data_IF_402987834010
#
_entry.id   IF_402987834010
#
_cell.length_a   1.000
_cell.length_b   1.000
_cell.length_c   1.000
_cell.angle_alpha   90.00
_cell.angle_beta   90.00
_cell.angle_gamma   90.00
#
_symmetry.space_group_name_H-M   'P 1'
#
loop_
_entity.id
_entity.type
_entity.pdbx_description
1 polymer ?
#
# COMPACT_ATOMS: atom_id res chain seq x y z
N UNK A 1 -11.97 -9.04 10.27
CA UNK A 1 -11.47 -9.65 9.34
C UNK A 1 -9.73 -9.79 9.53
N UNK A 2 -9.44 -10.68 9.06
CA UNK A 2 -7.53 -10.60 9.07
C UNK A 2 -7.19 -10.87 8.31
N UNK A 3 -6.82 -9.63 7.27
CA UNK A 3 -5.85 -10.14 5.81
C UNK A 3 -4.60 -9.93 5.94
N UNK A 4 -3.93 -10.96 5.43
CA UNK A 4 -2.24 -11.42 5.69
C UNK A 4 -1.81 -10.75 4.43
N UNK A 5 -1.19 -9.78 4.14
CA UNK A 5 -0.52 -9.14 3.26
C UNK A 5 1.16 -9.23 3.36
N UNK A 6 1.57 -9.64 2.42
CA UNK A 6 3.31 -10.35 1.91
C UNK A 6 3.19 -9.86 1.06
N UNK A 7 4.96 -9.46 1.13
CA UNK A 7 5.48 -8.93 -0.22
C UNK A 7 6.23 -10.01 -0.84
N UNK A 8 6.44 -10.70 -1.87
CA UNK A 8 7.60 -11.20 -2.14
C UNK A 8 9.14 -10.77 -3.43
N UNK A 9 9.77 -11.55 -3.15
CA UNK A 9 11.05 -11.02 -4.50
C UNK A 9 11.48 -12.64 -4.39
N UNK A 10 11.04 -13.06 -5.98
CA UNK A 10 12.21 -14.31 -5.71
C UNK A 10 13.20 -14.12 -7.38
N UNK A 11 14.38 -14.55 -7.04
CA UNK A 11 15.50 -14.04 -7.90
C UNK A 11 15.35 -15.11 -9.05
N UNK A 12 15.62 -14.52 -10.20
CA UNK A 12 15.42 -14.79 -11.71
C UNK A 12 15.78 -16.84 -11.81
N UNK A 13 17.12 -16.90 -10.69
CA UNK A 13 17.51 -18.37 -10.83
C UNK A 13 17.60 -19.00 -9.47
N UNK A 14 16.28 -18.56 -8.91
CA UNK A 14 16.78 -19.13 -7.62
C UNK A 14 15.78 -20.32 -7.52
N UNK A 15 15.62 -21.78 -7.33
CA UNK A 15 15.57 -22.74 -7.07
C UNK A 15 13.98 -22.66 -7.24
N UNK A 16 12.83 -23.29 -8.03
CA UNK A 16 11.28 -23.22 -7.64
C UNK A 16 10.47 -23.94 -6.45
N UNK A 17 11.42 -25.30 -6.17
CA UNK A 17 10.90 -25.98 -4.88
C UNK A 17 11.05 -25.13 -3.20
N UNK A 18 11.76 -24.35 -3.15
CA UNK A 18 11.90 -23.09 -1.92
C UNK A 18 11.03 -22.13 -1.79
N UNK A 19 10.43 -21.51 -3.60
CA UNK A 19 9.84 -20.70 -3.44
C UNK A 19 8.26 -21.49 -3.18
N UNK A 20 7.87 -22.59 -3.54
CA UNK A 20 6.31 -23.49 -2.89
C UNK A 20 6.48 -23.38 -1.42
N UNK A 21 7.60 -24.14 -1.23
CA UNK A 21 7.59 -24.12 0.42
C UNK A 21 7.59 -23.09 1.16
N UNK A 22 7.96 -21.99 1.04
CA UNK A 22 7.41 -20.58 1.13
C UNK A 22 6.50 -20.19 1.75
N UNK A 23 5.74 -20.05 0.05
CA UNK A 23 4.12 -19.94 0.08
C UNK A 23 3.26 -20.75 0.87
N UNK A 24 3.85 -22.28 1.10
CA UNK A 24 2.82 -23.32 1.82
C UNK A 24 3.10 -22.69 3.47
N UNK A 25 4.17 -22.20 4.00
CA UNK A 25 4.24 -21.47 4.69
C UNK A 25 3.48 -20.30 5.41
N UNK A 26 3.73 -19.64 4.43
CA UNK A 26 2.61 -18.50 4.18
C UNK A 26 1.36 -18.61 4.45
N UNK A 27 0.85 -19.37 3.45
CA UNK A 27 -0.53 -19.49 3.71
C UNK A 27 -0.62 -20.52 4.65
N UNK A 28 -0.22 -21.46 5.35
CA UNK A 28 -0.53 -22.34 6.71
C UNK A 28 -1.09 -21.36 7.74
N UNK A 29 -2.31 -21.62 7.59
CA UNK A 29 -3.35 -21.52 8.73
C UNK A 29 -3.80 -20.10 8.70
N UNK A 30 -3.54 -19.34 7.51
CA UNK A 30 -4.10 -17.72 7.04
C UNK A 30 -5.39 -17.88 6.48
N UNK A 31 -6.54 -17.48 6.56
CA UNK A 31 -7.58 -17.78 6.03
C UNK A 31 -7.45 -16.96 4.88
N UNK A 32 -7.81 -15.62 4.86
CA UNK A 32 -7.21 -14.64 4.25
C UNK A 32 -5.54 -14.01 3.81
N UNK A 33 -5.33 -14.66 2.50
CA UNK A 33 -4.34 -14.18 2.08
C UNK A 33 -3.63 -14.04 1.28
N UNK A 34 -2.96 -12.71 1.01
CA UNK A 34 -2.48 -12.08 -0.05
C UNK A 34 -0.91 -12.33 -0.53
N UNK A 35 -0.01 -12.94 -1.05
CA UNK A 35 1.36 -12.42 -1.18
C UNK A 35 1.32 -11.98 -2.42
N UNK A 36 2.09 -10.84 -2.51
CA UNK A 36 2.06 -9.76 -4.12
C UNK A 36 3.89 -9.77 -4.79
N UNK A 37 4.39 -9.42 -5.25
CA UNK A 37 5.72 -9.05 -5.34
C UNK A 37 6.11 -9.78 -7.14
N UNK A 38 7.15 -9.74 -7.14
CA UNK A 38 8.02 -10.23 -8.35
C UNK A 38 8.07 -11.59 -8.23
N UNK A 39 7.43 -12.62 -8.89
CA UNK A 39 7.41 -14.05 -8.95
C UNK A 39 8.63 -14.30 -10.29
N UNK A 40 9.22 -13.92 -10.89
CA UNK A 40 9.79 -14.32 -11.71
C UNK A 40 9.68 -15.26 -12.64
N UNK A 41 8.31 -15.70 -12.54
CA UNK A 41 7.58 -16.71 -13.47
C UNK A 41 6.81 -16.10 -14.14
N UNK A 42 6.56 -17.41 -15.73
CA UNK A 42 6.19 -17.21 -16.41
C UNK A 42 5.12 -18.69 -16.87
N UNK A 43 3.76 -17.80 -17.10
CA UNK A 43 2.68 -18.76 -17.09
C UNK A 43 1.76 -18.38 -18.18
N UNK A 44 0.55 -19.10 -19.01
CA UNK A 44 -0.26 -18.46 -19.72
C UNK A 44 -1.38 -18.32 -18.91
N UNK A 45 -1.72 -18.94 -17.99
CA UNK A 45 -2.85 -18.19 -16.67
C UNK A 45 -2.83 -16.86 -16.25
N UNK A 46 -1.98 -16.10 -16.33
CA UNK A 46 -1.75 -14.58 -16.11
C UNK A 46 -1.16 -13.73 -17.00
N UNK A 47 -0.74 -14.44 -17.94
CA UNK A 47 -0.37 -13.60 -19.47
C UNK A 47 -0.47 -14.56 -20.56
N UNK A 48 -1.34 -14.66 -21.36
CA UNK A 48 -1.72 -15.56 -22.46
C UNK A 48 -0.91 -15.41 -23.65
N UNK A 49 0.17 -14.42 -23.42
CA UNK A 49 0.94 -14.09 -24.48
C UNK A 49 2.67 -14.39 -24.45
N UNK A 50 3.20 -15.18 -23.23
CA UNK A 50 3.94 -15.64 -23.05
C UNK A 50 3.85 -17.07 -23.26
N UNK A 51 5.45 -17.98 -23.14
CA UNK A 51 6.17 -19.08 -23.29
C UNK A 51 6.02 -19.21 -21.72
N UNK A 52 4.96 -20.33 -21.06
CA UNK A 52 5.33 -20.66 -19.62
C UNK A 52 6.71 -21.22 -19.45
N UNK A 53 7.44 -20.53 -18.33
CA UNK A 53 8.82 -21.57 -18.27
C UNK A 53 8.43 -22.27 -16.86
N UNK A 54 9.66 -22.82 -16.15
CA UNK A 54 9.98 -24.33 -15.08
C UNK A 54 8.86 -23.83 -14.32
N UNK A 55 9.65 -21.96 -13.50
CA UNK A 55 8.83 -21.76 -12.53
C UNK A 55 7.11 -21.68 -12.30
N UNK A 56 6.81 -21.04 -13.56
CA UNK A 56 5.60 -20.96 -13.71
C UNK A 56 4.59 -22.01 -13.77
N UNK A 57 4.97 -23.12 -14.51
CA UNK A 57 4.09 -24.60 -14.22
C UNK A 57 4.29 -25.21 -12.92
N UNK A 58 5.14 -25.15 -12.17
CA UNK A 58 5.33 -25.98 -10.84
C UNK A 58 4.23 -24.59 -10.17
N UNK A 59 4.38 -23.74 -10.04
CA UNK A 59 3.66 -22.22 -9.26
C UNK A 59 2.23 -22.63 -9.78
N UNK A 60 1.86 -22.67 -11.10
CA UNK A 60 0.56 -23.40 -11.56
C UNK A 60 0.10 -24.43 -10.78
N UNK A 61 0.76 -25.77 -10.65
CA UNK A 61 0.42 -26.38 -10.12
C UNK A 61 0.44 -26.61 -8.25
N UNK A 62 1.07 -25.70 -7.85
CA UNK A 62 0.48 -25.19 -6.46
C UNK A 62 -0.87 -24.90 -6.48
N UNK A 63 -1.11 -24.29 -7.02
CA UNK A 63 -2.62 -23.01 -6.97
C UNK A 63 -3.49 -23.78 -7.19
N UNK A 64 -3.59 -25.45 -7.16
CA UNK A 64 -5.01 -26.01 -6.87
C UNK A 64 -6.15 -25.59 -6.01
N UNK A 65 -5.75 -24.96 -4.80
CA UNK A 65 -6.23 -24.22 -3.95
C UNK A 65 -6.48 -22.54 -3.83
N UNK A 66 -5.25 -21.83 -4.67
CA UNK A 66 -5.42 -20.77 -4.68
C UNK A 66 -5.25 -19.65 -5.98
N UNK A 67 -5.83 -18.73 -5.81
CA UNK A 67 -6.26 -17.98 -7.05
C UNK A 67 -4.53 -17.25 -7.26
N UNK A 68 -5.00 -16.65 -8.35
CA UNK A 68 -3.52 -15.39 -9.21
C UNK A 68 -4.44 -14.47 -9.51
N UNK A 69 -4.04 -13.47 -8.84
CA UNK A 69 -4.38 -12.14 -9.61
C UNK A 69 -3.27 -11.11 -10.61
N UNK A 70 -3.45 -10.64 -11.21
CA UNK A 70 -2.58 -10.29 -12.47
C UNK A 70 -2.67 -9.42 -13.25
N UNK A 71 -2.37 -8.42 -13.36
CA UNK A 71 -2.60 -7.15 -14.42
C UNK A 71 -2.83 -7.92 -15.75
N UNK A 72 -3.57 -7.28 -16.70
CA UNK A 72 -3.65 -8.05 -18.06
C UNK A 72 -2.37 -7.36 -19.18
N UNK A 73 -1.79 -5.96 -18.82
CA UNK A 73 -0.88 -5.45 -18.97
C UNK A 73 0.40 -5.75 -18.48
N UNK A 74 1.77 -6.41 -18.78
CA UNK A 74 3.15 -6.43 -18.92
C UNK A 74 3.17 -5.54 -17.55
N UNK A 75 4.19 -6.09 -16.74
CA UNK A 75 4.96 -5.40 -15.61
C UNK A 75 6.33 -5.39 -15.79
N UNK A 76 7.10 -6.19 -16.44
CA UNK A 76 8.68 -5.99 -17.01
C UNK A 76 8.85 -5.74 -18.34
N UNK A 77 9.31 -4.55 -18.69
CA UNK A 77 9.68 -4.42 -19.81
C UNK A 77 10.79 -4.12 -20.51
N UNK A 78 10.91 -4.85 -21.87
CA UNK A 78 12.03 -5.87 -22.23
C UNK A 78 13.01 -4.34 -22.66
N UNK A 79 13.62 -4.18 -22.83
CA UNK A 79 14.85 -3.14 -23.42
C UNK A 79 15.73 -3.24 -24.57
N UNK A 80 15.44 -4.99 -25.00
CA UNK A 80 16.05 -5.21 -26.19
C UNK A 80 15.33 -5.41 -27.47
N UNK A 81 15.87 -4.94 -28.12
CA UNK A 81 14.75 -4.71 -29.46
C UNK A 81 13.99 -5.95 -29.83
N UNK A 82 14.50 -7.50 -29.50
CA UNK A 82 13.39 -8.19 -29.76
C UNK A 82 13.31 -9.06 -28.30
N UNK A 83 12.72 -8.62 -27.20
CA UNK A 83 12.89 -8.72 -26.04
C UNK A 83 11.10 -8.53 -25.75
N UNK A 84 10.48 -9.70 -24.91
CA UNK A 84 9.00 -9.54 -24.94
C UNK A 84 8.76 -9.50 -23.60
N UNK A 85 7.98 -8.10 -23.51
CA UNK A 85 7.64 -7.91 -22.52
C UNK A 85 6.91 -9.34 -21.27
N UNK A 86 6.91 -8.94 -20.12
CA UNK A 86 6.34 -10.34 -19.56
C UNK A 86 5.66 -9.42 -18.18
N UNK A 87 4.36 -10.48 -17.59
CA UNK A 87 3.87 -10.11 -16.32
C UNK A 87 4.43 -11.23 -15.25
N UNK A 88 5.75 -10.44 -14.34
CA UNK A 88 6.19 -11.08 -13.97
C UNK A 88 5.80 -10.78 -11.96
N UNK A 89 5.43 -9.69 -11.98
CA UNK A 89 4.71 -8.63 -10.91
C UNK A 89 3.06 -9.27 -11.12
N UNK A 90 2.54 -10.25 -9.88
CA UNK A 90 1.26 -10.58 -9.86
C UNK A 90 1.25 -10.86 -8.62
N UNK A 91 -0.02 -11.08 -8.12
CA UNK A 91 -0.58 -11.58 -6.49
C UNK A 91 -1.22 -13.46 -6.30
N UNK A 92 -0.61 -14.42 -5.66
CA UNK A 92 -1.16 -15.21 -5.15
C UNK A 92 -1.73 -15.33 -3.39
N UNK A 93 -3.40 -15.46 -3.87
CA UNK A 93 -3.85 -15.35 -2.86
C UNK A 93 -4.94 -16.74 -2.45
N UNK A 94 -5.22 -16.58 -1.29
CA UNK A 94 -5.66 -17.80 -0.32
C UNK A 94 -6.98 -17.07 0.37
N UNK A 95 -8.04 -17.70 -0.11
CA UNK A 95 -9.30 -17.50 0.47
C UNK A 95 -9.95 -16.14 0.22
N UNK A 96 -9.28 -15.67 -0.74
CA UNK A 96 -10.10 -13.87 -1.55
C UNK A 96 -10.09 -14.43 -2.68
N UNK A 97 -11.44 -13.81 -2.99
CA UNK A 97 -12.37 -13.40 -4.05
C UNK A 97 -12.40 -12.66 -4.88
N UNK A 98 -12.40 -11.63 -4.51
CA UNK A 98 -12.53 -10.18 -5.17
C UNK A 98 -11.47 -9.25 -5.30
N UNK A 99 -10.47 -10.15 -5.68
CA UNK A 99 -8.79 -9.08 -5.91
C UNK A 99 -8.82 -9.11 -7.62
N UNK A 100 -8.14 -7.64 -7.57
CA UNK A 100 -8.01 -7.24 -8.79
C UNK A 100 -6.32 -6.43 -9.00
N UNK A 101 -6.17 -6.65 -10.38
CA UNK A 101 -4.63 -5.89 -10.49
C UNK A 101 -4.26 -5.16 -11.73
N UNK A 102 -4.07 -4.02 -11.74
CA UNK A 102 -3.68 -3.42 -13.08
C UNK A 102 -2.12 -2.45 -13.08
N UNK A 103 -1.81 -2.80 -13.99
CA UNK A 103 -0.11 -1.97 -13.97
C UNK A 103 -0.38 -0.88 -14.70
N UNK A 104 0.58 0.09 -13.77
CA UNK A 104 0.86 1.69 -13.91
C UNK A 104 1.69 1.63 -14.99
N UNK A 105 1.81 2.20 -16.03
CA UNK A 105 2.64 2.66 -16.60
C UNK A 105 3.49 4.13 -15.92
N UNK A 106 4.21 4.03 -14.46
CA UNK A 106 4.40 4.88 -14.31
C UNK A 106 5.66 4.68 -13.52
N UNK A 107 6.49 5.57 -13.33
CA UNK A 107 8.10 5.39 -13.18
C UNK A 107 9.03 5.31 -14.43
N UNK A 108 10.23 5.27 -13.80
CA UNK A 108 11.41 5.25 -15.20
C UNK A 108 12.14 3.96 -15.46
N UNK A 109 11.58 2.62 -14.08
CA UNK A 109 11.93 1.29 -14.45
C UNK A 109 11.70 0.61 -14.93
N UNK A 110 12.19 -0.30 -15.67
CA UNK A 110 11.54 -1.49 -16.48
C UNK A 110 11.06 -2.48 -16.08
N UNK A 111 10.20 -2.10 -14.58
CA UNK A 111 9.26 -2.69 -13.91
C UNK A 111 8.29 -1.93 -14.06
N UNK A 112 6.97 -1.60 -14.54
CA UNK A 112 5.43 -0.73 -14.09
C UNK A 112 5.40 -1.46 -12.61
N UNK A 113 5.30 -0.36 -11.72
CA UNK A 113 4.34 -0.61 -10.66
C UNK A 113 3.48 -1.27 -11.17
N UNK A 114 2.66 -2.17 -9.88
CA UNK A 114 0.99 -2.78 -10.06
C UNK A 114 0.15 -2.58 -8.98
N UNK A 115 -1.05 -1.55 -9.13
CA UNK A 115 -1.89 -1.39 -8.00
C UNK A 115 -2.91 -2.59 -7.91
N UNK A 116 -2.50 -3.67 -6.71
CA UNK A 116 -3.74 -4.97 -5.91
C UNK A 116 -5.04 -3.70 -5.55
N UNK A 117 -6.40 -3.80 -5.78
CA UNK A 117 -7.54 -3.78 -5.63
C UNK A 117 -7.91 -4.80 -4.55
N UNK A 118 -8.18 -5.01 -3.15
CA UNK A 118 -9.19 -6.19 -2.59
C UNK A 118 -10.49 -5.57 -2.19
N UNK A 119 -11.35 -6.17 -2.49
CA UNK A 119 -12.73 -5.89 -2.16
C UNK A 119 -13.12 -6.53 -1.42
N UNK A 120 -12.77 -5.78 -0.03
CA UNK A 120 -13.81 -7.14 0.95
C UNK A 120 -15.61 -7.65 0.41
N UNK A 121 -15.27 -9.17 1.44
CA UNK A 121 -16.67 -9.49 1.15
C UNK A 121 -17.88 -8.90 2.15
N UNK A 122 -17.74 -8.57 3.00
CA UNK A 122 -18.69 -7.76 4.05
C UNK A 122 -18.22 -6.41 3.17
N UNK A 123 -19.44 -5.22 3.70
CA UNK A 123 -19.80 -3.83 3.46
C UNK A 123 -19.00 -3.37 4.62
N UNK A 124 -17.36 -2.90 4.68
CA UNK A 124 -16.66 -2.21 5.37
C UNK A 124 -17.54 -0.61 5.51
N UNK A 125 -17.72 -0.31 6.53
CA UNK A 125 -17.62 0.92 6.96
C UNK A 125 -16.11 1.73 6.52
N UNK A 126 -15.63 2.21 5.72
CA UNK A 126 -14.51 2.84 5.82
C UNK A 126 -14.61 3.23 6.74
N UNK A 127 -13.27 2.76 7.57
CA UNK A 127 -12.22 3.20 8.52
C UNK A 127 -11.90 4.88 7.53
N UNK A 128 -12.37 5.76 8.01
CA UNK A 128 -11.58 7.32 7.82
C UNK A 128 -10.56 6.93 8.08
N UNK A 129 -9.20 7.67 7.32
CA UNK A 129 -7.95 7.67 7.62
C UNK A 129 -8.16 8.46 9.49
N UNK A 130 -8.12 7.34 10.17
CA UNK A 130 -7.93 8.18 11.82
C UNK A 130 -7.11 7.39 12.25
N UNK A 131 -6.21 7.86 13.64
CA UNK A 131 -6.02 7.31 14.74
C UNK A 131 -6.56 7.81 15.55
N UNK A 132 -6.26 6.81 16.65
CA UNK A 132 -6.75 7.01 17.96
C UNK A 132 -5.69 7.43 18.49
N UNK A 133 -5.65 8.86 19.46
CA UNK A 133 -4.78 8.97 20.65
C UNK A 133 -5.26 9.16 21.90
N UNK A 134 -4.68 8.16 22.76
CA UNK A 134 -4.86 7.85 24.13
C UNK A 134 -4.28 9.16 24.87
N UNK A 135 -4.98 10.21 25.87
CA UNK A 135 -4.42 11.01 26.82
C UNK A 135 -3.92 10.10 27.93
N UNK A 136 -2.34 9.37 27.94
CA UNK A 136 -1.88 8.19 29.19
C UNK A 136 -2.02 9.05 30.53
N UNK A 137 -1.93 10.33 30.77
CA UNK A 137 -2.80 10.60 31.95
C UNK A 137 -4.00 10.82 32.83
N UNK A 138 -4.68 11.17 31.79
CA UNK A 138 -5.88 10.98 31.61
C UNK A 138 -6.51 9.74 32.44
N UNK A 139 -5.90 8.85 30.81
CA UNK A 139 -6.48 7.08 31.30
C UNK A 139 -6.26 6.90 32.53
N UNK A 140 -4.64 7.16 33.08
CA UNK A 140 -4.30 6.69 34.51
C UNK A 140 -5.01 7.73 35.53
N UNK A 141 -5.57 8.80 35.05
CA UNK A 141 -6.26 9.35 36.49
C UNK A 141 -8.15 9.12 36.20
N UNK A 142 -8.30 8.26 35.31
CA UNK A 142 -9.73 7.77 35.56
C UNK A 142 -9.46 6.36 36.12
N UNK A 143 -8.55 5.43 35.70
CA UNK A 143 -8.38 4.30 36.07
C UNK A 143 -8.39 4.29 37.82
N UNK A 144 -7.15 5.27 38.65
CA UNK A 144 -7.44 5.23 39.99
C UNK A 144 -8.24 5.60 40.61
N UNK A 145 -9.43 6.05 39.86
CA UNK A 145 -10.66 6.53 40.40
C UNK A 145 -11.81 5.40 40.06
N UNK A 146 -11.81 4.89 39.11
CA UNK A 146 -12.82 3.72 38.65
C UNK A 146 -12.49 2.33 38.99
N UNK A 147 -11.55 2.05 39.40
CA UNK A 147 -11.12 0.34 39.11
C UNK A 147 -10.95 0.29 40.49
N UNK A 148 -11.63 -0.56 41.67
CA UNK A 148 -11.85 -0.98 42.56
C UNK A 148 -11.04 -1.77 43.01
N UNK A 149 -9.95 -1.65 43.88
CA UNK A 149 -8.82 -2.34 43.61
C UNK A 149 -8.77 -3.72 44.84
N UNK A 150 -9.77 -3.99 45.27
CA UNK A 150 -10.13 -4.97 45.84
C UNK A 150 -11.59 -5.37 46.09
N UNK A 151 -12.24 -6.29 44.81
CA UNK A 151 -13.90 -6.39 44.83
C UNK A 151 -14.07 -7.81 45.81
N UNK A 152 -14.94 -7.79 46.55
CA UNK A 152 -15.42 -8.74 47.34
C UNK A 152 -15.98 -9.87 46.59
N UNK A 153 -15.27 -11.46 46.29
CA UNK A 153 -16.09 -11.95 46.23
C UNK A 153 -15.93 -12.95 46.91
N UNK A 154 -17.16 -14.23 47.07
CA UNK A 154 -17.83 -14.82 47.78
C UNK A 154 -17.98 -16.09 47.14
N UNK A 155 -18.18 -16.17 45.73
CA UNK A 155 -18.76 -17.18 44.98
C UNK A 155 -18.10 -17.65 43.51
N UNK A 156 -18.36 -18.63 42.56
CA UNK A 156 -17.60 -18.61 41.23
C UNK A 156 -18.34 -17.57 40.31
N UNK A 157 -19.55 -16.98 40.75
CA UNK A 157 -20.11 -16.27 39.74
C UNK A 157 -19.71 -14.59 39.72
N UNK A 158 -19.36 -14.58 41.59
CA UNK A 158 -18.61 -13.21 41.72
C UNK A 158 -17.22 -13.14 41.17
N UNK A 159 -16.80 -14.08 40.90
CA UNK A 159 -15.34 -13.97 40.01
C UNK A 159 -15.83 -13.64 38.60
N UNK A 160 -16.95 -14.25 38.07
CA UNK A 160 -17.19 -13.75 37.05
C UNK A 160 -17.61 -12.61 36.59
N UNK A 161 -18.50 -11.98 37.49
CA UNK A 161 -18.78 -10.34 37.34
C UNK A 161 -17.53 -9.40 37.47
N UNK A 162 -16.45 -9.78 38.90
CA UNK A 162 -15.59 -9.01 39.02
C UNK A 162 -14.53 -8.71 37.87
N UNK A 163 -14.61 -9.85 37.00
CA UNK A 163 -13.21 -9.99 35.66
C UNK A 163 -14.33 -9.08 34.63
N UNK A 164 -15.63 -9.78 34.34
CA UNK A 164 -16.37 -8.44 33.84
C UNK A 164 -16.38 -7.03 33.74
N UNK A 165 -16.65 -6.70 35.07
CA UNK A 165 -16.66 -5.79 35.36
C UNK A 165 -15.20 -4.61 35.76
N UNK A 166 -14.09 -5.25 35.94
CA UNK A 166 -12.58 -5.00 35.49
C UNK A 166 -12.32 -4.83 34.01
N UNK A 167 -12.93 -5.64 33.39
CA UNK A 167 -12.94 -5.11 31.69
C UNK A 167 -13.49 -4.52 31.36
N UNK A 168 -14.85 -4.36 31.86
CA UNK A 168 -15.56 -3.09 31.47
C UNK A 168 -15.32 -1.69 31.53
N UNK A 169 -14.72 -1.81 32.54
CA UNK A 169 -14.15 -0.47 33.40
C UNK A 169 -12.76 0.19 32.69
N UNK A 170 -11.88 -0.75 32.95
CA UNK A 170 -11.23 -0.67 31.73
C UNK A 170 -11.01 -0.27 30.31
N UNK A 171 -12.17 -0.67 29.37
CA UNK A 171 -12.42 -0.36 28.37
C UNK A 171 -12.94 1.19 28.19
N UNK A 172 -14.15 1.52 29.27
CA UNK A 172 -14.48 2.60 29.31
C UNK A 172 -13.54 3.81 29.77
N UNK A 173 -12.75 3.09 30.50
CA UNK A 173 -11.42 4.33 30.38
C UNK A 173 -10.66 4.44 29.38
N UNK A 174 -10.41 3.63 28.80
CA UNK A 174 -9.80 3.37 27.47
C UNK A 174 -10.24 4.82 26.79
N UNK A 175 -11.50 4.68 26.15
CA UNK A 175 -13.14 5.14 25.42
C UNK A 175 -13.02 7.14 26.33
N UNK A 176 -13.35 6.82 27.44
CA UNK A 176 -13.07 8.66 27.51
C UNK A 176 -11.56 9.20 28.03
N UNK A 177 -10.50 8.34 27.40
CA UNK A 177 -8.87 8.99 27.25
C UNK A 177 -8.55 9.08 26.36
N UNK A 178 -9.14 7.97 25.39
CA UNK A 178 -9.25 8.61 24.07
C UNK A 178 -9.57 9.43 22.97
N UNK A 179 -9.02 9.96 21.88
CA UNK A 179 -9.96 11.04 20.97
C UNK A 179 -9.14 10.17 19.86
N UNK A 180 -10.35 10.00 18.50
CA UNK A 180 -10.40 9.83 17.37
C UNK A 180 -9.88 11.25 16.60
N UNK A 181 -8.62 11.40 15.95
CA UNK A 181 -7.95 12.04 15.27
C UNK A 181 -8.44 11.52 13.97
N UNK A 182 -9.17 12.21 12.53
CA UNK A 182 -8.86 11.96 11.58
C UNK A 182 -7.74 12.54 10.42
N UNK A 183 -7.17 11.64 9.74
CA UNK A 183 -6.54 12.37 8.72
C UNK A 183 -6.73 12.99 7.39
N UNK A 184 -6.80 14.68 8.09
CA UNK A 184 -6.95 15.47 6.46
C UNK A 184 -5.59 15.10 5.28
N UNK A 185 -5.42 14.34 4.69
CA UNK A 185 -4.96 14.62 3.75
C UNK A 185 -5.08 15.56 3.09
N UNK A 186 -3.94 16.57 2.97
CA UNK A 186 -3.99 17.81 2.19
C UNK A 186 -3.43 17.61 1.37
N UNK A 187 -4.50 16.72 0.17
CA UNK A 187 -3.88 16.04 -0.90
C UNK A 187 -3.77 17.45 -1.79
N UNK A 188 -2.46 17.82 -2.04
CA UNK A 188 -2.30 19.03 -2.60
C UNK A 188 -3.39 19.04 -4.28
N UNK A 189 -4.27 19.96 -4.33
CA UNK A 189 -5.27 19.89 -5.42
C UNK A 189 -4.55 20.05 -7.09
N UNK A 190 -3.86 18.98 -7.09
CA UNK A 190 -3.39 19.40 -8.79
C UNK A 190 -4.13 19.40 -9.37
N UNK A 191 -3.97 20.28 -10.65
CA UNK A 191 -5.08 21.63 -11.32
C UNK A 191 -5.48 19.88 -12.39
N UNK A 192 -6.70 20.16 -13.11
CA UNK A 192 -6.96 19.56 -13.93
C UNK A 192 -6.21 19.33 -15.18
N UNK A 193 -5.54 20.35 -15.75
CA UNK A 193 -4.33 20.24 -16.52
C UNK A 193 -3.31 19.46 -16.29
N UNK A 194 -2.80 19.65 -15.30
CA UNK A 194 -1.84 19.22 -14.64
C UNK A 194 -2.32 17.37 -14.81
N UNK A 195 -3.27 17.17 -14.25
CA UNK A 195 -4.26 15.65 -14.55
C UNK A 195 -4.25 15.00 -15.50
N UNK A 196 -4.71 15.68 -16.77
CA UNK A 196 -4.92 15.56 -17.90
C UNK A 196 -3.39 15.46 -18.28
N UNK A 197 -2.58 15.86 -18.17
CA UNK A 197 -0.77 15.61 -18.72
C UNK A 197 -0.23 14.39 -18.19
N UNK A 198 -0.82 14.08 -17.18
CA UNK A 198 -0.18 12.75 -16.20
C UNK A 198 -1.11 11.42 -17.25
N UNK A 199 -2.28 11.78 -17.29
CA UNK A 199 -2.70 10.83 -18.32
C UNK A 199 -2.35 10.66 -19.27
N UNK A 200 -2.07 11.68 -20.06
CA UNK A 200 -1.56 11.35 -21.66
C UNK A 200 -0.33 10.84 -21.94
N UNK A 201 0.65 10.95 -20.74
CA UNK A 201 1.92 10.57 -20.52
C UNK A 201 1.95 9.20 -20.47
N UNK A 202 1.32 8.87 -19.72
CA UNK A 202 0.75 7.13 -19.29
C UNK A 202 0.47 6.54 -20.65
N UNK A 203 -0.59 7.19 -21.65
CA UNK A 203 -1.00 6.64 -22.76
C UNK A 203 0.39 6.57 -23.57
N UNK A 204 1.36 7.54 -23.68
CA UNK A 204 2.59 7.79 -24.57
C UNK A 204 3.29 6.65 -23.93
N UNK A 205 3.48 6.60 -22.91
CA UNK A 205 4.37 5.35 -22.43
C UNK A 205 3.86 3.98 -22.81
N UNK A 206 2.18 3.90 -22.63
CA UNK A 206 1.84 2.53 -22.79
C UNK A 206 2.17 2.29 -24.63
N UNK A 207 2.04 3.41 -25.24
CA UNK A 207 2.28 3.45 -26.62
C UNK A 207 3.71 2.72 -26.86
N UNK A 208 4.69 3.66 -26.46
CA UNK A 208 6.11 3.54 -26.85
C UNK A 208 6.46 2.21 -26.59
N UNK A 209 6.01 1.39 -24.86
CA UNK A 209 6.33 0.29 -24.55
C UNK A 209 5.61 -0.65 -25.48
N UNK A 210 4.90 -0.42 -26.28
CA UNK A 210 4.10 -1.48 -27.60
C UNK A 210 5.11 -1.56 -28.66
N UNK A 211 5.32 -0.39 -28.68
CA UNK A 211 5.80 0.65 -30.28
C UNK A 211 7.48 0.24 -30.95
N UNK A 212 7.84 0.46 -29.36
CA UNK A 212 9.26 1.52 -29.45
C UNK A 212 9.57 2.70 -30.62
N UNK A 213 8.16 3.28 -30.70
CA UNK A 213 8.44 4.35 -31.89
C UNK A 213 9.10 5.53 -30.91
N UNK A 214 10.32 6.11 -31.89
CA UNK A 214 10.86 7.11 -31.33
C UNK A 214 10.09 8.51 -30.93
N UNK A 215 9.46 9.26 -31.91
CA UNK A 215 8.23 10.14 -31.63
C UNK A 215 7.45 10.18 -30.44
N UNK A 216 7.09 9.20 -30.34
CA UNK A 216 5.98 9.31 -28.96
C UNK A 216 7.08 8.81 -27.92
N UNK A 217 8.54 8.49 -27.58
CA UNK A 217 9.42 8.84 -26.75
C UNK A 217 9.74 10.37 -26.03
N UNK A 218 9.82 10.80 -27.71
CA UNK A 218 10.10 12.45 -27.12
C UNK A 218 9.02 13.04 -26.64
N UNK A 219 7.72 12.78 -27.34
CA UNK A 219 6.70 13.53 -27.02
C UNK A 219 6.31 13.17 -25.28
N UNK A 220 6.54 12.16 -25.06
CA UNK A 220 6.23 11.45 -23.38
C UNK A 220 7.45 12.03 -22.57
N UNK A 221 8.66 12.70 -23.12
CA UNK A 221 9.59 13.09 -22.22
C UNK A 221 9.59 14.74 -22.11
N UNK A 222 8.69 15.31 -23.50
CA UNK A 222 8.19 16.56 -23.25
C UNK A 222 7.16 16.68 -22.24
N UNK A 223 6.13 15.63 -21.96
CA UNK A 223 4.98 15.82 -21.27
C UNK A 223 5.65 15.54 -20.03
N UNK A 224 6.55 14.45 -19.32
CA UNK A 224 7.14 14.46 -18.45
C UNK A 224 8.26 15.87 -17.97
N UNK A 225 8.35 16.67 -18.34
CA UNK A 225 9.01 17.65 -18.06
C UNK A 225 8.16 18.77 -17.95
N UNK A 226 7.22 18.96 -18.26
CA UNK A 226 6.04 19.81 -18.49
C UNK A 226 5.86 19.42 -16.82
N UNK A 227 4.87 18.46 -16.64
CA UNK A 227 4.34 17.76 -15.37
C UNK A 227 5.22 18.08 -14.34
N UNK A 228 6.77 17.67 -14.12
CA UNK A 228 7.80 17.95 -13.43
C UNK A 228 7.68 19.59 -13.08
N UNK A 229 7.84 20.33 -13.98
CA UNK A 229 7.48 21.53 -13.43
C UNK A 229 6.46 22.10 -12.68
N UNK A 230 5.66 22.12 -13.31
CA UNK A 230 4.11 22.40 -12.50
C UNK A 230 4.34 21.60 -11.00
N UNK A 231 4.13 20.47 -11.18
CA UNK A 231 4.57 20.17 -9.55
C UNK A 231 5.16 20.66 -8.50
N UNK A 232 6.48 20.95 -9.32
CA UNK A 232 7.77 22.00 -8.78
C UNK A 232 6.83 22.91 -8.20
N UNK A 233 6.11 24.39 -9.15
CA UNK A 233 5.68 25.39 -8.73
C UNK A 233 4.36 25.59 -8.48
N UNK A 234 3.99 23.85 -8.18
CA UNK A 234 2.45 24.19 -7.05
C UNK A 234 3.16 23.47 -5.51
N UNK A 235 4.34 22.99 -5.07
CA UNK A 235 5.31 22.53 -4.07
C UNK A 235 5.61 24.38 -4.04
N UNK A 236 6.71 24.95 -4.63
CA UNK A 236 7.24 25.70 -4.50
C UNK A 236 6.11 26.80 -3.69
N UNK A 237 4.93 27.30 -4.53
CA UNK A 237 3.82 28.12 -4.24
C UNK A 237 3.32 27.69 -2.82
N UNK A 238 3.20 26.08 -2.57
CA UNK A 238 2.50 26.13 -1.21
C UNK A 238 3.76 26.23 -0.02
N UNK A 239 4.99 26.06 -0.43
CA UNK A 239 6.21 26.53 0.62
C UNK A 239 5.80 27.78 0.95
N UNK A 240 5.76 28.84 -0.11
CA UNK A 240 5.63 30.67 0.44
C UNK A 240 4.17 30.70 1.17
N UNK A 241 3.10 30.24 0.83
CA UNK A 241 2.20 29.90 1.36
C UNK A 241 2.37 29.83 2.82
N UNK A 242 3.01 28.20 3.09
CA UNK A 242 3.51 28.28 4.64
C UNK A 242 4.57 29.05 5.33
N UNK A 243 5.60 29.57 4.63
CA UNK A 243 6.20 30.72 4.96
C UNK A 243 5.68 32.03 5.24
N UNK A 244 4.93 32.53 4.51
CA UNK A 244 3.80 33.54 4.76
C UNK A 244 3.01 33.22 6.01
N UNK A 245 2.28 32.58 6.17
CA UNK A 245 1.73 32.14 7.65
C UNK A 245 2.19 31.81 8.89
N UNK A 246 3.95 31.66 8.61
CA UNK A 246 4.61 31.76 9.79
C UNK A 246 5.48 33.05 10.13
N UNK A 247 5.33 33.91 9.29
CA UNK A 247 5.89 35.17 9.19
C UNK A 247 4.50 36.01 10.21
N UNK A 248 3.23 35.74 9.76
CA UNK A 248 2.09 36.27 10.71
C UNK A 248 1.84 35.73 11.85
N UNK A 249 2.52 34.15 12.39
CA UNK A 249 2.34 33.49 13.36
C UNK A 249 3.05 32.41 13.34
N UNK A 250 4.08 33.04 14.68
CA UNK A 250 4.96 32.24 14.86
C UNK A 250 4.56 30.91 15.49
N UNK A 251 3.51 30.33 15.89
CA UNK A 251 2.98 29.14 16.23
C UNK A 251 2.77 27.88 14.81
N UNK A 252 2.79 28.64 13.85
CA UNK A 252 2.67 27.74 12.34
C UNK A 252 4.25 27.44 11.82
N UNK A 253 5.49 28.41 12.35
CA UNK A 253 6.61 27.58 12.50
C UNK A 253 6.75 26.20 12.62
N UNK A 254 6.29 25.95 14.10
CA UNK A 254 6.46 24.73 14.54
C UNK A 254 5.80 23.37 13.67
N UNK A 255 4.78 23.99 13.07
CA UNK A 255 4.12 22.66 11.84
C UNK A 255 4.93 22.62 10.60
N UNK A 256 5.84 24.13 10.10
CA UNK A 256 6.61 23.36 9.21
C UNK A 256 7.56 22.88 9.45
N UNK A 257 8.59 22.86 10.43
CA UNK A 257 9.84 22.06 11.15
C UNK A 257 9.26 20.51 11.18
N UNK A 258 8.33 20.54 11.95
CA UNK A 258 7.93 19.28 11.54
C UNK A 258 7.21 18.66 10.37
N UNK A 259 7.00 18.91 9.62
CA UNK A 259 6.59 18.14 8.11
C UNK A 259 7.82 18.05 7.91
N UNK A 260 8.77 18.92 7.59
CA UNK A 260 10.75 18.77 7.43
C UNK A 260 10.87 17.74 7.97
N UNK A 261 10.84 17.42 8.96
CA UNK A 261 11.22 16.53 9.48
C UNK A 261 10.71 14.85 9.36
N UNK A 262 9.52 15.15 8.95
CA UNK A 262 8.63 13.76 8.93
C UNK A 262 8.95 13.42 7.36
N UNK A 263 9.37 14.54 6.54
CA UNK A 263 9.39 14.53 5.13
C UNK A 263 11.11 13.52 5.41
N UNK A 264 11.75 14.49 6.05
CA UNK A 264 13.62 13.41 5.83
C UNK A 264 13.28 11.99 6.15
N UNK A 265 12.51 11.72 7.64
CA UNK A 265 12.41 10.38 8.05
C UNK A 265 11.48 9.97 7.24
N UNK A 266 10.67 9.97 6.13
CA UNK A 266 9.80 9.09 5.10
C UNK A 266 10.76 8.89 4.04
N UNK A 267 11.82 9.60 3.38
CA UNK A 267 12.76 9.15 2.73
C UNK A 267 12.99 7.27 2.68
N UNK A 268 12.16 7.03 1.52
CA UNK A 268 12.51 4.88 1.49
C UNK A 268 13.85 5.10 0.87
N UNK A 269 14.67 4.38 1.28
CA UNK A 269 16.13 3.96 0.60
C UNK A 269 16.74 4.00 -0.77
N UNK A 270 15.04 3.89 -1.79
CA UNK A 270 15.38 3.71 -2.77
C UNK A 270 15.09 4.96 -4.01
N UNK A 271 15.03 5.94 -3.12
CA UNK A 271 15.12 7.46 -3.93
C UNK A 271 16.74 8.20 -3.95
N UNK A 272 17.62 7.60 -4.33
CA UNK A 272 18.81 8.00 -4.78
C UNK A 272 18.48 7.80 -5.87
N UNK A 273 18.72 8.92 -6.90
CA UNK A 273 18.81 9.27 -8.60
C UNK A 273 20.10 8.84 -8.74
#
# INVERSE_FOLDING_TARGET
>A
MNITISSIYRPPRSPTPVLISDLLKIFRNRPECLVVGDYNAKHRIWNQYVKSNAAGNTLYKFARNCGFTAPADPTMISNRRNGRNSTLDFGASCGLSNTHAQSIFDLSSDHNPVIFTLTPNSTYKHAHNCFTFTNRERFQNILSVTVPGNPRINDQDGIEHAVQNFTHLIQDSINQSSKIKFLTHQAYSIALQTRQKIKEKHRLKKLWQATRYPPTKIEMNKLQREIKRELKNIKDHAWDCDIEEANENPDALFKIINKKKTEADNLPSTYRL
#
